data_IF_095056354162
#
_entry.id   IF_095056354162
#
_cell.length_a   1.000
_cell.length_b   1.000
_cell.length_c   1.000
_cell.angle_alpha   90.00
_cell.angle_beta   90.00
_cell.angle_gamma   90.00
#
_symmetry.space_group_name_H-M   'P 1'
#
loop_
_entity.id
_entity.type
_entity.pdbx_description
1 polymer ?
#
# COMPACT_ATOMS: atom_id res chain seq x y z
N UNK A 1 -4.12 3.62 36.28
CA UNK A 1 -3.69 4.13 34.53
C UNK A 1 -5.10 5.12 34.38
N UNK A 2 -4.73 6.22 33.51
CA UNK A 2 -5.38 7.27 33.32
C UNK A 2 -6.22 7.10 32.04
N UNK A 3 -8.10 7.57 32.19
CA UNK A 3 -8.79 6.86 31.36
C UNK A 3 -8.38 7.78 30.16
N UNK A 4 -7.62 8.80 29.92
CA UNK A 4 -7.01 9.84 28.80
C UNK A 4 -6.04 8.78 27.78
N UNK A 5 -5.23 8.05 28.57
CA UNK A 5 -4.62 7.00 27.45
C UNK A 5 -5.32 5.98 26.62
N UNK A 6 -6.25 5.25 27.36
CA UNK A 6 -6.96 4.28 26.71
C UNK A 6 -7.85 5.02 25.27
N UNK A 7 -8.59 6.11 25.60
CA UNK A 7 -9.17 7.00 24.41
C UNK A 7 -8.30 7.22 23.10
N UNK A 8 -6.92 7.85 23.16
CA UNK A 8 -6.08 7.76 22.57
C UNK A 8 -5.57 6.82 21.56
N UNK A 9 -5.52 5.42 21.95
CA UNK A 9 -5.62 4.03 21.37
C UNK A 9 -6.79 3.62 20.24
N UNK A 10 -7.64 3.90 20.95
CA UNK A 10 -8.88 3.78 20.39
C UNK A 10 -9.11 4.30 18.81
N UNK A 11 -8.96 5.71 19.17
CA UNK A 11 -9.11 6.95 18.18
C UNK A 11 -7.92 6.30 17.08
N UNK A 12 -6.63 6.25 17.03
CA UNK A 12 -5.68 5.50 16.24
C UNK A 12 -5.67 4.81 15.69
N UNK A 13 -6.86 3.12 15.69
CA UNK A 13 -7.15 2.23 15.01
C UNK A 13 -8.45 2.06 14.01
N UNK A 14 -8.74 3.14 13.94
CA UNK A 14 -10.55 3.97 13.24
C UNK A 14 -9.63 4.89 12.35
N UNK A 15 -8.66 4.80 12.17
CA UNK A 15 -7.76 5.73 10.88
C UNK A 15 -6.99 5.22 10.42
N UNK A 16 -6.94 3.69 10.39
CA UNK A 16 -6.22 3.04 9.67
C UNK A 16 -6.97 2.96 8.11
N UNK A 17 -6.30 4.08 7.47
CA UNK A 17 -6.58 4.29 5.73
C UNK A 17 -6.61 2.84 5.16
N UNK A 18 -7.57 2.22 4.89
CA UNK A 18 -6.96 0.68 3.74
C UNK A 18 -6.11 1.85 2.53
N UNK A 19 -4.93 1.76 3.12
CA UNK A 19 -4.17 1.75 1.63
C UNK A 19 -3.61 0.43 0.58
N UNK A 20 -3.88 -0.70 0.89
CA UNK A 20 -4.26 -1.50 0.05
C UNK A 20 -5.64 -1.52 -0.74
N UNK A 21 -5.75 -1.74 -2.16
CA UNK A 21 -6.68 -1.80 -2.97
C UNK A 21 -6.92 -3.44 -3.19
N UNK A 22 -7.93 -3.79 -2.52
CA UNK A 22 -8.23 -5.22 -2.92
C UNK A 22 -8.72 -5.77 -3.79
N UNK A 23 -8.39 -6.03 -4.87
CA UNK A 23 -8.67 -6.21 -6.51
C UNK A 23 -9.35 -7.57 -6.41
N UNK A 24 -9.84 -8.36 -5.47
CA UNK A 24 -10.30 -9.96 -5.30
C UNK A 24 -12.06 -9.77 -6.14
N UNK A 25 -12.51 -8.61 -6.11
CA UNK A 25 -13.99 -8.54 -6.71
C UNK A 25 -13.45 -8.53 -8.39
N UNK A 26 -12.67 -7.47 -8.25
CA UNK A 26 -11.95 -7.51 -9.96
C UNK A 26 -11.70 -9.01 -10.82
N UNK A 27 -10.73 -9.40 -9.62
CA UNK A 27 -10.17 -10.88 -10.22
C UNK A 27 -11.24 -11.78 -10.53
N UNK A 28 -12.59 -11.65 -9.39
CA UNK A 28 -13.73 -12.80 -9.64
C UNK A 28 -14.37 -12.26 -10.93
N UNK A 29 -14.94 -10.55 -11.28
CA UNK A 29 -15.39 -10.73 -12.45
C UNK A 29 -14.61 -10.77 -13.47
N UNK A 30 -13.59 -10.91 -13.79
CA UNK A 30 -12.07 -10.86 -15.13
C UNK A 30 -12.36 -12.17 -15.38
N UNK A 31 -12.37 -13.33 -14.45
CA UNK A 31 -12.59 -14.94 -14.53
C UNK A 31 -13.68 -15.20 -15.35
N UNK A 32 -14.91 -14.79 -14.32
CA UNK A 32 -16.73 -14.64 -14.48
C UNK A 32 -16.52 -14.19 -16.13
N UNK A 33 -16.36 -13.41 -16.74
CA UNK A 33 -16.11 -12.81 -18.27
C UNK A 33 -14.95 -13.58 -19.29
N UNK A 34 -14.06 -13.98 -18.97
CA UNK A 34 -13.08 -14.84 -19.61
C UNK A 34 -14.06 -15.86 -19.58
N UNK A 35 -14.47 -16.78 -18.66
CA UNK A 35 -15.11 -17.87 -19.22
C UNK A 35 -15.92 -18.34 -20.06
N UNK A 36 -16.46 -16.84 -20.41
CA UNK A 36 -17.74 -17.11 -21.54
C UNK A 36 -16.91 -16.54 -23.37
N UNK A 37 -15.65 -16.52 -23.12
CA UNK A 37 -14.97 -15.69 -24.21
C UNK A 37 -13.97 -16.73 -24.98
N UNK A 38 -13.78 -15.94 -26.30
CA UNK A 38 -12.47 -16.62 -26.73
C UNK A 38 -11.38 -16.46 -26.54
N UNK A 39 -10.45 -17.09 -25.86
CA UNK A 39 -9.40 -16.81 -24.92
C UNK A 39 -8.33 -16.45 -26.19
N UNK A 40 -8.03 -17.63 -27.18
CA UNK A 40 -7.00 -17.23 -28.09
C UNK A 40 -7.38 -15.77 -29.18
N UNK A 41 -8.50 -15.23 -29.15
CA UNK A 41 -8.53 -13.77 -29.71
C UNK A 41 -7.46 -12.75 -29.19
N UNK A 42 -7.22 -12.04 -30.05
CA UNK A 42 -6.42 -10.72 -29.54
C UNK A 42 -6.05 -9.91 -28.19
N UNK A 43 -7.92 -9.85 -28.46
CA UNK A 43 -8.57 -8.69 -27.26
C UNK A 43 -8.35 -9.38 -25.79
N UNK A 44 -8.73 -11.12 -25.77
CA UNK A 44 -8.38 -11.35 -24.86
C UNK A 44 -7.09 -11.61 -24.25
N UNK A 45 -6.09 -12.48 -25.48
CA UNK A 45 -4.49 -12.22 -25.01
C UNK A 45 -3.95 -11.36 -24.35
N UNK A 46 -4.52 -9.72 -24.99
CA UNK A 46 -4.29 -8.51 -24.16
C UNK A 46 -4.73 -8.28 -22.90
N UNK A 47 -5.79 -8.74 -22.90
CA UNK A 47 -6.91 -8.95 -21.41
C UNK A 47 -5.73 -9.42 -20.57
N UNK A 48 -5.41 -10.62 -20.93
CA UNK A 48 -4.80 -11.41 -19.90
C UNK A 48 -3.33 -10.71 -19.70
N UNK A 49 -2.62 -10.39 -20.14
CA UNK A 49 -1.34 -9.83 -19.51
C UNK A 49 -1.49 -8.63 -18.72
N UNK A 50 -2.55 -8.33 -19.43
CA UNK A 50 -2.88 -6.53 -18.25
C UNK A 50 -3.25 -7.17 -16.81
N UNK A 51 -3.88 -8.19 -16.83
CA UNK A 51 -4.31 -8.80 -15.68
C UNK A 51 -2.87 -9.75 -14.89
N UNK A 52 -2.29 -10.50 -15.82
CA UNK A 52 -0.78 -10.74 -15.11
C UNK A 52 -0.18 -10.02 -14.77
N UNK A 53 -0.19 -8.50 -15.24
CA UNK A 53 0.51 -7.34 -14.75
C UNK A 53 0.40 -6.74 -13.44
N UNK A 54 -1.23 -6.67 -13.23
CA UNK A 54 -2.36 -5.60 -12.29
C UNK A 54 -1.38 -6.97 -11.10
N UNK A 55 -1.33 -8.21 -11.52
CA UNK A 55 -1.36 -9.07 -10.28
C UNK A 55 -0.04 -9.42 -9.86
N UNK A 56 0.65 -9.14 -10.08
CA UNK A 56 2.72 -9.39 -10.16
C UNK A 56 2.60 -7.41 -9.43
N UNK A 57 2.08 -6.25 -10.33
CA UNK A 57 2.07 -5.21 -9.65
C UNK A 57 1.78 -5.17 -8.07
N UNK A 58 0.89 -5.64 -7.91
CA UNK A 58 0.47 -5.89 -6.59
C UNK A 58 0.71 -6.27 -5.18
N UNK A 59 1.04 -8.00 -5.79
CA UNK A 59 2.49 -8.57 -5.05
C UNK A 59 3.66 -7.89 -4.73
N UNK A 60 4.27 -7.16 -5.97
CA UNK A 60 5.58 -6.42 -5.63
C UNK A 60 4.96 -5.19 -4.52
N UNK A 61 3.77 -4.73 -4.54
CA UNK A 61 3.49 -3.82 -3.70
C UNK A 61 3.76 -4.06 -2.17
N UNK A 62 2.45 -4.85 -2.08
CA UNK A 62 2.20 -5.60 -0.50
C UNK A 62 3.47 -6.50 -0.20
N UNK A 63 4.06 -7.21 -0.75
CA UNK A 63 5.51 -7.78 0.02
C UNK A 63 6.60 -6.44 0.29
N UNK A 64 6.94 -6.38 -0.72
CA UNK A 64 8.14 -5.01 -0.61
C UNK A 64 8.43 -4.14 -0.13
N UNK A 65 7.56 -3.20 -0.71
CA UNK A 65 7.10 -2.15 -0.46
C UNK A 65 6.71 -1.90 0.82
N UNK A 66 5.78 -2.37 1.42
CA UNK A 66 4.45 -2.09 2.52
C UNK A 66 5.94 -2.91 4.00
N UNK A 67 6.87 -3.74 3.51
CA UNK A 67 7.42 -4.42 4.32
C UNK A 67 9.10 -3.43 4.52
N UNK A 68 9.18 -2.77 3.65
CA UNK A 68 10.19 -1.31 3.39
C UNK A 68 10.05 -0.10 4.28
N UNK A 69 8.83 0.07 3.95
CA UNK A 69 8.22 1.11 4.96
C UNK A 69 8.23 0.95 6.26
N UNK A 70 7.44 -0.33 6.95
CA UNK A 70 7.07 -0.88 8.15
C UNK A 70 8.50 -0.85 8.79
N UNK A 71 9.34 -1.39 7.73
CA UNK A 71 11.59 -1.65 8.40
C UNK A 71 11.69 -0.02 9.04
N UNK A 72 11.36 1.03 7.56
CA UNK A 72 12.36 2.38 7.46
C UNK A 72 11.27 3.38 8.88
N UNK A 73 9.90 3.02 8.78
CA UNK A 73 9.40 3.81 9.91
C UNK A 73 9.26 3.63 11.60
N UNK A 74 9.74 2.65 11.27
CA UNK A 74 10.31 0.93 12.73
C UNK A 74 11.77 2.00 13.00
N UNK A 75 12.34 2.08 12.47
CA UNK A 75 14.00 2.86 12.78
C UNK A 75 13.69 3.91 12.97
N UNK A 76 12.85 5.17 12.77
CA UNK A 76 12.31 6.10 12.66
C UNK A 76 12.11 6.41 14.12
N UNK A 77 10.77 6.01 14.15
CA UNK A 77 10.16 6.00 15.85
C UNK A 77 11.25 5.38 16.61
N UNK A 78 12.41 4.64 16.71
CA UNK A 78 13.14 4.01 17.89
C UNK A 78 14.13 5.27 18.05
N UNK A 79 14.71 5.84 16.58
CA UNK A 79 15.91 7.29 16.80
C UNK A 79 14.55 8.46 17.95
N UNK A 80 13.49 8.35 17.57
CA UNK A 80 12.70 9.34 18.21
C UNK A 80 12.71 9.10 19.87
N UNK A 81 12.96 8.01 20.27
CA UNK A 81 12.40 7.26 21.60
C UNK A 81 11.39 6.46 21.12
N UNK A 82 10.57 6.54 20.68
CA UNK A 82 9.51 5.43 20.13
C UNK A 82 9.33 4.32 20.26
N UNK A 83 8.17 3.69 20.26
CA UNK A 83 8.28 1.81 20.40
C UNK A 83 7.63 1.92 19.07
N UNK A 84 8.36 0.50 18.55
CA UNK A 84 7.77 0.36 16.75
C UNK A 84 6.67 -0.16 16.98
N UNK A 85 5.97 0.20 15.84
CA UNK A 85 4.47 -0.29 15.48
C UNK A 85 4.45 -1.27 14.87
N UNK A 86 2.85 -2.41 14.93
CA UNK A 86 2.84 -3.10 14.24
C UNK A 86 2.38 -2.98 13.16
N UNK A 87 1.57 -2.33 12.64
CA UNK A 87 0.42 -2.33 11.72
C UNK A 87 0.20 -0.69 10.97
N UNK A 88 0.17 -0.47 9.98
CA UNK A 88 -0.35 0.48 9.01
C UNK A 88 -0.52 1.88 9.22
N UNK A 89 -0.61 2.13 10.27
CA UNK A 89 -0.26 3.29 10.55
C UNK A 89 0.88 4.24 11.18
N UNK A 90 2.36 3.44 10.34
CA UNK A 90 3.47 3.96 10.80
C UNK A 90 3.93 5.65 10.40
N UNK A 91 3.87 5.29 8.93
CA UNK A 91 4.26 6.49 8.49
C UNK A 91 3.46 7.82 9.37
N UNK A 92 2.14 7.82 9.91
CA UNK A 92 1.46 9.04 10.53
C UNK A 92 1.84 9.07 12.04
N UNK A 93 2.61 8.25 12.40
CA UNK A 93 3.05 8.13 14.00
C UNK A 93 4.29 8.70 14.10
N UNK A 94 5.09 8.20 12.79
CA UNK A 94 6.33 8.82 12.76
C UNK A 94 6.22 10.41 12.38
N UNK A 95 5.26 11.02 11.60
CA UNK A 95 5.11 12.60 11.04
C UNK A 95 4.80 13.05 12.89
N UNK A 96 3.93 12.59 13.71
CA UNK A 96 3.28 12.88 15.09
C UNK A 96 4.78 13.43 15.70
N UNK A 97 5.64 12.04 15.75
CA UNK A 97 6.69 11.94 16.79
C UNK A 97 8.19 12.92 16.46
N UNK A 98 8.04 13.06 14.95
CA UNK A 98 8.62 14.02 14.96
C UNK A 98 8.59 15.39 14.80
N UNK A 99 6.89 16.09 15.13
CA UNK A 99 6.57 17.10 15.29
C UNK A 99 6.90 17.39 17.40
N UNK A 100 6.98 16.12 17.78
CA UNK A 100 6.85 15.95 19.70
C UNK A 100 7.77 14.92 20.06
N UNK A 101 9.75 15.40 19.76
CA UNK A 101 10.04 13.93 19.89
C UNK A 101 10.60 14.21 21.55
N UNK A 102 10.72 12.86 21.43
CA UNK A 102 10.47 12.26 23.35
C UNK A 102 12.01 12.47 23.15
N UNK A 103 13.03 12.67 22.92
CA UNK A 103 14.53 12.59 22.85
C UNK A 103 14.44 14.38 22.46
N UNK A 104 15.65 14.37 23.23
CA UNK A 104 16.39 16.06 23.31
C UNK A 104 17.80 16.04 22.10
N UNK A 105 18.33 15.25 21.72
CA UNK A 105 19.77 14.69 20.90
C UNK A 105 19.34 14.98 19.51
N UNK A 106 19.73 16.32 19.16
CA UNK A 106 19.72 16.94 17.32
C UNK A 106 20.12 15.92 16.80
N UNK A 107 20.90 15.40 16.68
CA UNK A 107 21.08 14.11 15.73
C UNK A 107 20.40 13.76 15.68
N UNK A 108 19.86 12.53 16.43
CA UNK A 108 18.71 11.73 16.60
C UNK A 108 17.32 12.10 15.99
N UNK A 109 16.93 13.47 16.05
CA UNK A 109 16.00 14.00 15.39
C UNK A 109 16.48 14.43 14.11
N UNK A 110 17.37 14.75 13.47
CA UNK A 110 18.23 14.91 12.20
C UNK A 110 18.13 13.73 11.76
N UNK A 111 18.72 12.32 11.93
CA UNK A 111 18.53 11.42 11.24
C UNK A 111 17.19 10.33 11.22
N UNK A 112 16.40 11.18 12.12
CA UNK A 112 14.85 10.98 11.83
C UNK A 112 13.91 11.18 11.24
N UNK A 113 14.43 13.01 10.79
CA UNK A 113 13.90 13.44 9.68
C UNK A 113 14.30 13.22 8.06
N UNK A 114 15.46 12.89 8.42
CA UNK A 114 16.18 11.96 7.09
C UNK A 114 15.53 11.03 6.44
N UNK A 115 15.30 9.84 7.73
CA UNK A 115 15.02 8.63 7.47
C UNK A 115 13.20 8.99 6.94
N UNK A 116 12.20 9.77 7.37
CA UNK A 116 10.88 10.47 7.01
C UNK A 116 11.11 10.95 5.48
N UNK A 117 11.84 11.14 5.27
CA UNK A 117 12.07 12.20 3.62
C UNK A 117 11.94 11.01 2.93
N UNK A 118 12.98 10.51 3.06
CA UNK A 118 13.36 8.96 2.57
C UNK A 118 11.80 8.25 2.26
N UNK A 119 11.35 8.13 3.58
CA UNK A 119 9.89 6.88 3.56
C UNK A 119 8.71 7.89 2.66
N UNK A 120 8.90 9.08 2.68
CA UNK A 120 8.17 9.56 1.80
C UNK A 120 7.82 9.63 0.40
N UNK A 121 9.52 9.51 -0.12
CA UNK A 121 9.44 8.91 -0.96
C UNK A 121 8.93 7.80 -1.70
N UNK A 122 9.90 6.84 -0.65
CA UNK A 122 9.22 5.45 -0.87
C UNK A 122 7.77 5.21 -1.00
N UNK A 123 6.75 5.85 -0.10
CA UNK A 123 5.41 5.95 0.16
C UNK A 123 4.34 6.11 -1.20
N UNK A 124 5.39 7.22 -1.87
CA UNK A 124 4.97 7.66 -3.30
C UNK A 124 5.24 6.78 -4.48
N UNK A 125 6.34 6.34 -4.25
CA UNK A 125 6.48 4.88 -5.32
C UNK A 125 5.29 3.32 -4.99
N UNK A 126 5.28 3.39 -3.52
CA UNK A 126 4.12 2.04 -3.36
C UNK A 126 2.99 2.53 -3.71
N UNK A 127 2.25 3.99 -3.32
CA UNK A 127 1.18 4.46 -4.03
C UNK A 127 0.82 4.80 -5.64
N UNK A 128 1.95 5.11 -6.15
CA UNK A 128 1.78 5.16 -7.25
C UNK A 128 1.66 3.88 -8.03
N UNK A 129 2.69 2.42 -7.87
CA UNK A 129 2.09 1.00 -8.29
C UNK A 129 1.17 1.03 -7.96
N UNK A 130 0.35 0.58 -6.92
CA UNK A 130 -0.84 0.23 -6.52
C UNK A 130 -2.09 0.81 -7.52
N UNK A 131 -1.73 2.34 -7.63
CA UNK A 131 -2.59 2.68 -8.75
C UNK A 131 -2.84 2.38 -10.21
N UNK A 132 -1.33 2.14 -10.77
CA UNK A 132 -0.82 0.92 -11.64
C UNK A 132 -1.65 -0.19 -11.87
N UNK A 133 -1.56 -0.88 -10.80
CA UNK A 133 -2.30 -2.12 -10.68
C UNK A 133 -3.80 -2.27 -10.89
N UNK A 134 -4.20 -1.17 -10.50
CA UNK A 134 -6.00 -0.80 -10.44
C UNK A 134 -6.31 -0.26 -11.93
N UNK A 135 -5.12 0.73 -12.13
CA UNK A 135 -5.52 0.72 -13.83
C UNK A 135 -5.39 -0.65 -14.95
N UNK A 136 -4.00 -1.49 -14.84
CA UNK A 136 -3.83 -2.64 -15.61
C UNK A 136 -5.39 -3.43 -14.92
N UNK A 137 -5.20 -3.29 -13.97
CA UNK A 137 -7.16 -4.23 -13.57
C UNK A 137 -7.78 -3.88 -14.40
N UNK A 138 -8.09 -2.85 -14.27
CA UNK A 138 -9.56 -2.00 -15.61
C UNK A 138 -9.53 -1.96 -16.66
N UNK A 139 -8.21 -1.95 -17.57
CA UNK A 139 -7.62 -1.97 -18.33
C UNK A 139 -8.08 -3.65 -19.11
N UNK A 140 -7.71 -4.87 -18.09
CA UNK A 140 -7.99 -6.30 -18.46
C UNK A 140 -9.27 -6.18 -18.64
N UNK A 141 -10.21 -6.04 -17.73
CA UNK A 141 -11.81 -6.00 -17.80
C UNK A 141 -12.44 -5.11 -18.96
N UNK A 142 -11.69 -4.34 -18.97
CA UNK A 142 -12.16 -3.40 -20.58
C UNK A 142 -12.22 -4.35 -22.53
N UNK A 143 -10.86 -4.76 -21.68
CA UNK A 143 -10.65 -5.57 -22.94
C UNK A 143 -11.04 -6.94 -22.76
N UNK A 144 -10.94 -7.73 -21.63
CA UNK A 144 -11.81 -9.07 -21.87
C UNK A 144 -13.34 -8.83 -22.50
N UNK A 145 -14.18 -8.18 -21.95
CA UNK A 145 -15.36 -7.43 -22.41
C UNK A 145 -15.38 -7.27 -23.71
N UNK A 146 -14.92 -7.01 -24.67
CA UNK A 146 -14.51 -6.78 -25.79
C UNK A 146 -14.25 -8.27 -27.26
N UNK A 147 -13.91 -8.92 -25.99
CA UNK A 147 -13.43 -10.30 -26.89
C UNK A 147 -14.66 -10.90 -27.22
N UNK A 148 -14.57 -11.50 -28.31
CA UNK A 148 -15.68 -12.96 -29.17
C UNK A 148 -16.05 -13.41 -28.23
N UNK A 149 -17.90 -13.78 -28.24
CA UNK A 149 -17.79 -15.10 -27.47
C UNK A 149 -17.49 -16.27 -28.21
N UNK A 150 -17.65 -17.41 -26.67
CA UNK A 150 -16.77 -18.56 -27.39
C UNK A 150 -18.08 -19.43 -28.43
#
# INVERSE_FOLDING_TARGET
>A
MKLRTVIAVTALALAAPSWAHDLSADIAKFNAVAATKKLDSEAALAAKLAFERAQAEMEQSDVRMVLRIRSMTNAGLRALGEQPALLTSEYKRLEAALANPKTNDPAKVAAARETFARLSADMKVYTDLENMAVDQMKQALRLIETAPAQ
#
